data_IF_510062388967
#
_entry.id   IF_510062388967
#
_cell.length_a   1.000
_cell.length_b   1.000
_cell.length_c   1.000
_cell.angle_alpha   90.00
_cell.angle_beta   90.00
_cell.angle_gamma   90.00
#
_symmetry.space_group_name_H-M   'P 1'
#
loop_
_entity.id
_entity.type
_entity.pdbx_description
1 polymer ?
#
# COMPACT_ATOMS: atom_id res chain seq x y z
N UNK A 1 13.76 -4.53 9.84
CA UNK A 1 14.47 -3.68 10.29
C UNK A 1 15.04 -2.75 9.49
N UNK A 2 14.92 -1.35 8.96
CA UNK A 2 15.20 -0.37 7.97
C UNK A 2 16.94 -0.40 7.77
N UNK A 3 17.39 -0.30 6.56
CA UNK A 3 19.23 -0.59 6.95
C UNK A 3 19.07 1.09 6.76
N UNK A 4 20.28 1.25 7.48
CA UNK A 4 21.38 2.61 7.38
C UNK A 4 21.38 3.71 6.10
N UNK A 5 21.39 2.57 5.40
CA UNK A 5 21.10 3.30 3.84
C UNK A 5 19.75 3.74 3.47
N UNK A 6 18.81 3.10 3.89
CA UNK A 6 17.48 3.22 3.90
C UNK A 6 17.13 4.35 4.20
N UNK A 7 17.38 4.12 6.00
CA UNK A 7 17.24 5.38 6.78
C UNK A 7 17.82 7.14 5.87
N UNK A 8 18.68 6.89 5.81
CA UNK A 8 19.83 7.99 5.03
C UNK A 8 18.96 8.34 3.36
N UNK A 9 18.66 7.56 2.78
CA UNK A 9 17.41 7.88 1.55
C UNK A 9 15.84 8.00 1.75
N UNK A 10 15.65 7.96 2.88
CA UNK A 10 14.19 8.32 3.42
C UNK A 10 14.38 9.55 4.20
N UNK A 11 15.19 10.38 4.72
CA UNK A 11 15.58 11.48 5.10
C UNK A 11 15.95 12.45 4.07
N UNK A 12 16.34 11.76 3.12
CA UNK A 12 16.73 13.02 1.86
C UNK A 12 15.59 12.59 1.02
N UNK A 13 14.64 12.28 1.01
CA UNK A 13 13.31 12.55 0.00
C UNK A 13 12.70 13.21 0.92
N UNK A 14 12.75 13.15 2.52
CA UNK A 14 11.70 14.65 3.64
C UNK A 14 12.17 15.72 3.41
N UNK A 15 13.74 15.32 3.24
CA UNK A 15 14.42 16.73 3.02
C UNK A 15 13.91 17.54 1.75
N UNK A 16 14.03 16.74 0.71
CA UNK A 16 13.69 17.39 -0.29
C UNK A 16 12.18 17.79 -0.68
N UNK A 17 11.32 17.43 0.20
CA UNK A 17 9.75 17.84 -0.19
C UNK A 17 9.75 18.53 0.96
N UNK A 18 10.19 18.48 2.29
CA UNK A 18 9.36 19.14 3.46
C UNK A 18 10.56 20.12 4.57
N UNK A 19 12.01 20.21 4.25
CA UNK A 19 12.61 20.47 4.48
C UNK A 19 13.73 19.95 5.73
N UNK A 20 14.68 20.66 5.94
CA UNK A 20 15.59 19.87 7.49
C UNK A 20 15.03 19.50 8.18
N UNK A 21 14.06 21.06 8.96
CA UNK A 21 13.76 20.75 9.91
C UNK A 21 12.40 19.27 10.29
N UNK A 22 11.54 19.05 9.29
CA UNK A 22 10.78 17.85 9.29
C UNK A 22 11.83 16.79 9.19
N UNK A 23 12.88 16.86 8.27
CA UNK A 23 13.52 15.76 8.33
C UNK A 23 14.29 15.60 9.40
N UNK A 24 14.05 15.80 10.02
CA UNK A 24 15.34 15.59 11.38
C UNK A 24 14.51 15.20 12.19
N UNK A 25 13.28 15.50 12.62
CA UNK A 25 11.95 14.30 13.08
C UNK A 25 11.68 13.47 12.23
N UNK A 26 11.64 13.07 11.46
CA UNK A 26 11.99 11.66 10.62
C UNK A 26 12.66 11.04 11.05
N UNK A 27 13.85 11.53 10.35
CA UNK A 27 14.99 10.30 11.24
C UNK A 27 15.48 10.18 12.69
N UNK A 28 14.65 11.00 13.63
CA UNK A 28 15.01 10.42 15.00
C UNK A 28 13.96 9.40 15.16
N UNK A 29 12.58 9.51 14.45
CA UNK A 29 11.71 7.92 14.57
C UNK A 29 12.06 7.08 13.67
N UNK A 30 12.97 7.08 12.85
CA UNK A 30 13.30 5.96 11.73
C UNK A 30 14.20 5.02 12.47
N UNK A 31 15.21 6.26 13.20
CA UNK A 31 16.53 5.53 13.80
C UNK A 31 16.22 4.96 15.56
N UNK A 32 15.15 5.58 16.21
CA UNK A 32 14.47 5.14 17.75
C UNK A 32 13.56 4.51 17.45
N UNK A 33 12.28 4.09 16.65
CA UNK A 33 11.43 3.92 16.68
C UNK A 33 10.45 4.31 16.93
N UNK A 34 9.17 3.90 17.57
CA UNK A 34 7.98 4.85 18.35
C UNK A 34 8.65 5.89 19.26
N UNK A 35 7.61 6.91 19.22
CA UNK A 35 8.11 7.69 20.74
C UNK A 35 6.93 8.95 20.53
N UNK A 36 7.22 9.37 22.14
CA UNK A 36 6.31 10.53 22.88
C UNK A 36 7.03 11.71 22.03
N UNK A 37 5.73 12.64 22.02
CA UNK A 37 6.24 13.81 21.51
C UNK A 37 7.94 14.66 22.42
N UNK A 38 6.95 14.40 23.78
CA UNK A 38 8.65 14.65 24.70
C UNK A 38 9.97 14.28 24.43
N UNK A 39 9.54 13.00 24.20
CA UNK A 39 10.70 11.91 23.52
C UNK A 39 11.43 12.64 22.48
N UNK A 40 10.71 13.20 21.55
CA UNK A 40 11.18 13.48 20.31
C UNK A 40 12.00 14.81 20.64
N UNK A 41 11.04 15.56 21.30
CA UNK A 41 11.58 17.10 21.42
C UNK A 41 13.05 16.86 22.12
N UNK A 42 13.19 15.84 22.90
CA UNK A 42 14.16 15.69 23.75
C UNK A 42 15.92 15.25 23.00
N UNK A 43 14.75 14.37 22.04
CA UNK A 43 15.60 13.81 21.05
C UNK A 43 16.39 14.64 20.37
N UNK A 44 15.48 15.27 19.58
CA UNK A 44 15.85 16.79 18.21
C UNK A 44 16.47 17.87 18.66
N UNK A 45 16.47 17.87 20.04
CA UNK A 45 16.69 19.49 20.86
C UNK A 45 15.92 20.42 19.79
N UNK A 46 14.47 20.60 19.12
CA UNK A 46 13.91 21.29 18.82
C UNK A 46 12.51 21.57 19.88
N UNK A 47 12.42 22.80 19.45
CA UNK A 47 11.17 23.07 20.20
C UNK A 47 10.05 22.50 19.86
N UNK A 48 8.89 22.63 21.31
CA UNK A 48 7.80 21.70 20.73
C UNK A 48 7.12 22.05 20.18
N UNK A 49 6.60 23.58 19.40
CA UNK A 49 6.50 23.99 18.43
C UNK A 49 6.67 23.74 16.87
N UNK A 50 8.21 23.30 17.01
CA UNK A 50 8.91 22.96 16.00
C UNK A 50 8.46 21.15 15.34
N UNK A 51 8.68 20.63 16.56
CA UNK A 51 8.48 19.33 16.53
C UNK A 51 7.02 18.61 16.45
N UNK A 52 6.02 19.76 16.79
CA UNK A 52 4.34 19.56 16.56
C UNK A 52 3.81 19.61 15.39
N UNK A 53 4.68 21.47 14.49
CA UNK A 53 4.44 21.72 13.22
C UNK A 53 4.82 20.66 12.22
N UNK A 54 6.20 20.26 12.47
CA UNK A 54 7.01 18.26 11.70
C UNK A 54 6.02 17.02 11.95
N UNK A 55 5.73 16.99 13.05
CA UNK A 55 4.83 15.86 12.93
C UNK A 55 3.26 15.96 12.12
N UNK A 56 2.71 17.39 12.59
CA UNK A 56 1.94 17.62 11.43
C UNK A 56 1.99 17.27 10.05
N UNK A 57 3.04 17.84 9.50
CA UNK A 57 3.38 17.33 8.22
C UNK A 57 3.43 16.31 7.79
N UNK A 58 4.21 15.69 8.88
CA UNK A 58 4.32 13.91 8.25
C UNK A 58 3.39 13.22 8.34
N UNK A 59 2.21 13.43 9.61
CA UNK A 59 1.14 13.08 9.35
C UNK A 59 0.12 13.21 8.09
N UNK A 60 -0.17 14.34 7.65
CA UNK A 60 -0.72 14.75 6.71
C UNK A 60 -0.30 14.00 5.28
N UNK A 61 1.44 13.96 5.32
CA UNK A 61 1.42 13.26 3.87
C UNK A 61 1.48 11.56 4.45
N UNK A 62 1.00 11.42 5.26
CA UNK A 62 1.19 9.30 5.65
C UNK A 62 2.22 8.91 5.79
N UNK A 63 3.43 9.72 6.50
CA UNK A 63 4.90 9.27 6.63
C UNK A 63 4.93 9.39 8.24
N UNK A 64 4.37 9.23 8.50
CA UNK A 64 4.23 8.78 10.57
C UNK A 64 2.90 8.37 10.61
N UNK A 65 2.44 7.47 11.52
CA UNK A 65 1.53 7.29 12.43
C UNK A 65 1.46 7.77 13.44
N UNK A 66 0.22 8.59 14.59
CA UNK A 66 0.42 8.29 16.09
C UNK A 66 -0.60 7.45 15.90
N UNK A 67 -0.46 6.59 17.62
CA UNK A 67 -1.03 5.70 18.01
C UNK A 67 -1.26 5.73 19.49
N UNK A 68 -2.11 5.56 20.63
CA UNK A 68 -2.10 5.34 21.79
C UNK A 68 -1.87 3.88 22.14
N UNK A 69 -0.98 3.62 23.00
CA UNK A 69 -0.43 2.75 23.47
C UNK A 69 -1.07 2.66 25.34
N UNK A 70 -1.64 1.03 25.03
CA UNK A 70 -2.46 1.26 26.37
C UNK A 70 -1.55 0.09 27.34
N UNK A 71 -1.06 0.87 28.09
CA UNK A 71 -0.37 0.33 29.62
C UNK A 71 -0.86 -0.06 30.46
N UNK A 72 -1.51 -1.37 30.86
CA UNK A 72 -2.04 -1.78 32.22
C UNK A 72 -1.01 -1.77 33.36
N UNK A 73 -1.06 -0.58 34.45
CA UNK A 73 -0.83 -0.69 35.51
C UNK A 73 -0.51 -1.97 36.21
N UNK A 74 0.67 -2.84 36.13
CA UNK A 74 0.49 -3.73 36.87
C UNK A 74 0.19 -3.55 38.75
N UNK A 75 0.27 -2.30 38.59
CA UNK A 75 0.28 -1.97 40.40
C UNK A 75 -0.90 -0.88 40.51
N UNK A 76 -2.17 -1.16 40.04
CA UNK A 76 -3.57 -0.42 40.29
C UNK A 76 -3.42 1.33 40.19
N UNK A 77 -2.37 1.65 39.77
CA UNK A 77 -2.14 3.00 38.79
C UNK A 77 -2.75 3.02 37.94
N UNK A 78 -4.22 4.02 37.46
CA UNK A 78 -4.76 3.85 35.92
C UNK A 78 -3.99 3.90 34.91
N UNK A 79 -4.61 3.32 34.39
CA UNK A 79 -3.86 3.42 32.78
C UNK A 79 -3.38 4.31 32.02
N UNK A 80 -2.34 4.20 31.94
CA UNK A 80 -1.40 5.61 31.41
C UNK A 80 -1.48 5.44 29.88
N UNK A 81 -2.28 6.22 29.28
CA UNK A 81 -2.97 6.13 27.85
C UNK A 81 -1.35 7.33 27.34
N UNK A 82 -0.40 6.95 26.40
CA UNK A 82 0.41 7.54 25.93
C UNK A 82 0.29 7.74 24.34
N UNK A 83 -0.22 8.75 23.31
CA UNK A 83 0.42 8.77 22.34
C UNK A 83 2.31 8.77 21.73
N UNK A 84 2.16 7.60 21.05
CA UNK A 84 3.38 7.54 20.28
C UNK A 84 3.38 7.87 19.31
N UNK A 85 4.28 7.77 18.42
CA UNK A 85 4.24 8.29 16.78
C UNK A 85 5.37 7.17 16.10
N UNK A 86 5.13 6.72 14.81
CA UNK A 86 5.54 5.95 14.47
C UNK A 86 5.87 6.24 12.86
N UNK A 87 7.35 6.06 12.57
CA UNK A 87 7.31 6.36 10.85
C UNK A 87 7.25 5.22 10.12
N UNK A 88 6.57 5.81 9.15
CA UNK A 88 6.23 4.60 7.97
C UNK A 88 7.01 4.38 6.81
N UNK A 89 8.31 3.64 6.91
CA UNK A 89 9.20 4.15 5.66
C UNK A 89 9.00 3.47 4.52
N UNK A 90 8.30 2.20 4.41
CA UNK A 90 7.39 1.84 3.20
C UNK A 90 6.62 3.27 2.64
N UNK A 91 6.04 4.15 3.03
CA UNK A 91 5.05 4.98 2.96
C UNK A 91 6.21 6.89 2.57
N UNK A 92 7.13 6.85 3.00
CA UNK A 92 8.16 7.47 2.91
C UNK A 92 9.05 7.28 1.14
N UNK A 93 9.19 5.83 1.43
CA UNK A 93 9.77 5.47 -0.37
C UNK A 93 9.09 5.30 -1.22
N UNK A 94 7.94 4.89 -1.09
CA UNK A 94 6.94 5.31 -2.25
C UNK A 94 6.50 6.96 -2.78
N UNK A 95 6.89 8.19 -2.24
CA UNK A 95 6.99 9.06 -2.36
C UNK A 95 8.22 9.67 -3.77
N UNK A 96 8.75 8.45 -3.64
CA UNK A 96 9.85 8.67 -5.13
C UNK A 96 9.05 8.09 -6.11
N UNK A 97 8.04 6.98 -5.64
CA UNK A 97 7.32 6.43 -7.38
C UNK A 97 6.44 7.36 -7.72
N UNK A 98 5.54 8.75 -7.15
CA UNK A 98 4.51 9.24 -7.32
C UNK A 98 4.23 9.21 -9.19
N UNK A 99 5.52 9.97 -9.92
CA UNK A 99 5.20 9.58 -11.62
C UNK A 99 4.82 8.41 -12.06
N UNK A 100 5.58 7.44 -11.56
CA UNK A 100 5.05 6.56 -12.18
C UNK A 100 3.30 5.68 -11.85
N UNK A 101 2.86 6.21 -10.55
CA UNK A 101 1.60 6.09 -10.08
C UNK A 101 0.77 7.21 -10.55
N UNK A 102 0.91 8.14 -11.55
CA UNK A 102 0.54 8.90 -11.88
C UNK A 102 0.21 8.19 -13.23
N UNK A 103 1.34 8.20 -14.43
CA UNK A 103 1.24 7.15 -15.69
C UNK A 103 0.53 6.00 -15.60
N UNK A 104 0.29 5.24 -14.30
CA UNK A 104 -0.28 4.30 -14.26
C UNK A 104 -1.49 4.41 -14.53
N UNK A 105 -2.22 5.36 -13.85
CA UNK A 105 -3.28 5.66 -13.49
C UNK A 105 -4.04 6.14 -15.02
N UNK A 106 -3.29 7.01 -15.62
CA UNK A 106 -3.26 7.52 -17.04
C UNK A 106 -3.45 6.85 -18.03
N UNK A 107 -3.00 5.51 -18.37
CA UNK A 107 -3.08 4.34 -18.80
C UNK A 107 -4.01 3.61 -18.70
N UNK A 108 -4.36 3.26 -17.07
CA UNK A 108 -5.41 1.83 -16.90
C UNK A 108 -6.91 2.76 -16.58
N UNK A 109 -7.03 4.12 -16.46
CA UNK A 109 -8.12 4.83 -15.93
C UNK A 109 -8.28 5.84 -17.34
N UNK A 110 -8.33 7.01 -16.89
CA UNK A 110 -8.15 8.48 -18.10
C UNK A 110 -7.25 9.32 -17.12
N UNK A 111 -6.92 10.19 -18.23
CA UNK A 111 -6.37 11.64 -17.74
C UNK A 111 -6.84 12.46 -16.55
N UNK A 112 -8.10 12.42 -16.50
CA UNK A 112 -8.73 12.88 -15.18
C UNK A 112 -8.69 12.55 -14.00
N UNK A 113 -8.60 11.31 -13.77
CA UNK A 113 -8.25 10.63 -12.56
C UNK A 113 -6.96 10.50 -12.32
N UNK A 114 -6.10 10.66 -13.24
CA UNK A 114 -4.32 11.27 -12.87
C UNK A 114 -4.02 12.39 -12.21
N UNK A 115 -5.06 13.46 -12.75
CA UNK A 115 -4.68 14.77 -12.09
C UNK A 115 -5.46 15.07 -11.30
N UNK A 116 -6.54 14.34 -10.72
CA UNK A 116 -7.04 14.45 -9.50
C UNK A 116 -6.22 13.80 -8.29
N UNK A 117 -5.41 12.13 -8.68
CA UNK A 117 -4.46 11.51 -7.83
C UNK A 117 -3.27 12.39 -7.44
N UNK A 118 -3.43 12.88 -8.76
CA UNK A 118 -1.80 13.80 -8.44
C UNK A 118 -2.33 15.67 -7.13
N UNK A 119 -3.24 15.81 -7.42
CA UNK A 119 -3.41 16.64 -6.20
C UNK A 119 -4.26 15.60 -4.70
N UNK A 120 -3.87 15.10 -4.77
CA UNK A 120 -4.08 13.74 -3.72
C UNK A 120 -2.71 13.49 -3.10
N UNK A 121 -1.93 12.65 -4.05
CA UNK A 121 -0.25 12.84 -4.08
C UNK A 121 0.69 14.13 -2.85
N UNK A 122 0.30 15.09 -3.79
CA UNK A 122 1.03 16.66 -3.40
C UNK A 122 0.66 16.70 -2.20
N UNK A 123 -0.51 17.09 -1.77
CA UNK A 123 -0.97 17.36 -1.02
C UNK A 123 -1.41 15.97 0.70
N UNK A 124 -1.38 14.77 0.05
CA UNK A 124 -1.41 13.83 1.28
C UNK A 124 -2.74 13.81 1.11
N UNK A 125 -3.27 14.39 2.59
CA UNK A 125 -5.04 13.62 3.22
C UNK A 125 -5.96 14.71 3.12
N UNK A 126 -6.58 14.66 1.97
CA UNK A 126 -7.81 15.61 1.83
C UNK A 126 -9.40 15.30 1.78
N UNK A 127 -10.22 16.04 2.15
CA UNK A 127 -10.98 16.01 1.63
C UNK A 127 -12.02 15.79 0.45
N UNK A 128 -13.11 15.47 0.15
CA UNK A 128 -13.43 15.28 -0.89
C UNK A 128 -13.99 17.08 -1.87
N UNK A 129 -14.46 17.93 -1.05
CA UNK A 129 -14.36 19.26 -0.90
C UNK A 129 -13.30 19.75 -1.00
N UNK A 130 -11.94 19.71 -1.00
CA UNK A 130 -10.45 20.15 -0.84
C UNK A 130 -10.10 19.13 -2.31
N UNK A 131 -10.10 18.35 -2.58
CA UNK A 131 -9.98 17.78 -4.11
C UNK A 131 -10.80 18.25 -4.94
N UNK A 132 -11.73 18.42 -4.81
CA UNK A 132 -12.65 19.11 -6.17
C UNK A 132 -12.25 19.83 -6.32
N UNK A 133 -12.08 21.43 -5.22
CA UNK A 133 -11.92 22.55 -5.69
C UNK A 133 -10.33 22.55 -6.13
N UNK A 134 -9.00 21.61 -5.67
CA UNK A 134 -8.58 21.61 -6.50
C UNK A 134 -8.49 21.47 -7.90
N UNK A 135 -9.36 20.37 -8.69
CA UNK A 135 -9.48 19.97 -9.94
C UNK A 135 -9.94 20.99 -10.40
N UNK A 136 -11.12 21.76 -9.71
CA UNK A 136 -11.16 23.34 -10.58
C UNK A 136 -10.66 24.02 -10.67
N UNK A 137 -9.48 24.33 -9.83
CA UNK A 137 -8.39 24.77 -10.23
C UNK A 137 -7.57 24.74 -11.64
N UNK A 138 -7.59 23.60 -12.04
CA UNK A 138 -6.91 22.80 -13.02
C UNK A 138 -7.32 22.51 -14.48
N UNK A 139 -8.36 22.76 -14.55
CA UNK A 139 -9.72 22.53 -15.77
C UNK A 139 -11.18 23.06 -15.82
N UNK A 140 -11.93 23.77 -16.82
CA UNK A 140 -13.15 24.15 -17.29
C UNK A 140 -14.03 22.36 -16.78
N UNK A 141 -13.87 21.67 -16.17
CA UNK A 141 -14.66 20.17 -15.92
C UNK A 141 -15.95 20.83 -14.54
N UNK A 142 -17.14 20.51 -15.18
CA UNK A 142 -18.27 20.82 -13.97
C UNK A 142 -18.04 19.52 -12.86
N UNK A 143 -18.56 19.70 -11.81
CA UNK A 143 -18.29 18.94 -10.54
C UNK A 143 -18.77 17.29 -10.98
N UNK A 144 -19.54 16.90 -11.40
CA UNK A 144 -20.16 15.94 -12.23
C UNK A 144 -18.98 14.52 -12.99
N UNK A 145 -17.91 15.59 -13.65
CA UNK A 145 -16.79 15.01 -14.42
C UNK A 145 -15.78 14.64 -13.06
N UNK A 146 -15.76 15.56 -11.70
CA UNK A 146 -14.37 15.31 -11.15
C UNK A 146 -14.82 14.23 -9.99
N UNK A 147 -16.50 14.08 -9.90
CA UNK A 147 -17.32 12.96 -9.13
C UNK A 147 -17.25 11.46 -10.17
N UNK A 148 -17.07 11.52 -10.91
CA UNK A 148 -17.10 10.23 -12.17
C UNK A 148 -15.30 9.91 -11.75
N UNK A 149 -14.43 10.60 -12.01
CA UNK A 149 -13.12 10.42 -11.91
C UNK A 149 -12.87 9.68 -10.51
N UNK A 150 -13.19 10.60 -9.52
CA UNK A 150 -12.98 10.08 -8.39
C UNK A 150 -13.77 8.46 -7.57
N UNK A 151 -15.20 8.49 -8.20
CA UNK A 151 -15.80 7.00 -8.69
C UNK A 151 -15.21 5.97 -8.91
N UNK A 152 -14.01 6.24 -9.99
CA UNK A 152 -13.46 5.52 -11.25
C UNK A 152 -12.22 4.81 -9.71
N UNK A 153 -11.71 6.23 -9.41
CA UNK A 153 -10.42 6.04 -8.75
C UNK A 153 -10.48 4.92 -7.22
N UNK A 154 -11.50 5.33 -6.66
CA UNK A 154 -12.08 4.07 -5.68
C UNK A 154 -12.53 2.92 -6.11
N UNK A 155 -13.21 2.63 -7.11
CA UNK A 155 -14.04 1.53 -7.62
C UNK A 155 -12.38 0.38 -8.08
N UNK A 156 -11.35 1.30 -8.59
CA UNK A 156 -9.92 0.80 -8.92
C UNK A 156 -9.19 0.50 -7.58
N UNK A 157 -9.86 1.15 -6.62
CA UNK A 157 -8.88 0.92 -5.36
C UNK A 157 -7.80 1.97 -5.06
N UNK A 158 -7.20 2.87 -6.40
CA UNK A 158 -6.32 3.56 -6.30
C UNK A 158 -6.31 4.61 -5.08
N UNK A 159 -7.09 4.83 -4.39
CA UNK A 159 -8.07 5.75 -3.36
C UNK A 159 -8.95 5.20 -1.90
N UNK A 160 -8.48 5.66 -0.93
CA UNK A 160 -9.15 5.37 0.39
C UNK A 160 -9.22 5.81 1.39
N UNK A 161 -10.18 5.66 2.19
CA UNK A 161 -10.50 6.46 3.45
C UNK A 161 -9.35 6.49 4.08
N UNK A 162 -8.90 7.82 4.88
CA UNK A 162 -7.57 7.52 5.34
C UNK A 162 -7.72 6.71 6.99
N UNK A 163 -6.66 6.09 7.31
CA UNK A 163 -6.57 5.90 8.65
C UNK A 163 -7.15 6.44 10.09
N UNK A 164 -7.38 5.79 10.70
CA UNK A 164 -8.38 6.65 12.25
C UNK A 164 -6.60 7.29 12.59
N UNK A 165 -7.10 8.34 13.15
CA UNK A 165 -5.74 9.43 13.97
C UNK A 165 -4.85 8.46 15.17
N UNK A 166 -5.73 7.93 15.82
CA UNK A 166 -5.31 7.48 17.12
C UNK A 166 -5.57 6.08 17.35
N UNK A 167 -5.74 5.03 17.01
CA UNK A 167 -5.49 3.77 17.30
C UNK A 167 -5.29 3.67 18.70
N UNK A 168 -6.06 3.06 19.11
CA UNK A 168 -5.63 2.28 20.80
C UNK A 168 -5.06 0.69 20.26
N UNK A 169 -3.82 0.50 20.93
CA UNK A 169 -2.98 -0.53 20.99
C UNK A 169 -3.31 -1.30 22.22
N UNK A 170 -3.43 -2.81 22.37
CA UNK A 170 -2.90 -3.18 23.63
C UNK A 170 -1.61 -3.74 23.40
N UNK A 171 -1.37 -3.65 24.60
CA UNK A 171 0.56 -4.80 24.54
C UNK A 171 -0.08 -6.18 24.57
N UNK A 172 0.28 -7.18 24.03
CA UNK A 172 0.25 -8.33 24.52
C UNK A 172 0.71 -8.35 26.35
N UNK A 173 -0.26 -9.96 26.47
CA UNK A 173 -0.40 -9.75 27.97
C UNK A 173 1.18 -10.31 28.47
N UNK A 174 1.73 -10.58 29.53
CA UNK A 174 2.83 -11.40 29.66
C UNK A 174 2.70 -12.92 29.52
N UNK A 175 1.29 -13.39 29.77
CA UNK A 175 0.86 -15.10 28.74
C UNK A 175 1.32 -14.87 27.50
N UNK A 176 0.89 -14.01 27.01
CA UNK A 176 1.16 -14.34 25.44
C UNK A 176 2.34 -14.14 24.79
N UNK A 177 3.08 -13.21 25.29
CA UNK A 177 4.70 -13.29 25.49
C UNK A 177 5.28 -14.29 25.67
N UNK A 178 5.28 -15.28 26.69
CA UNK A 178 5.44 -16.45 27.00
C UNK A 178 5.31 -17.44 26.09
N UNK A 179 4.34 -17.20 25.85
CA UNK A 179 3.45 -18.21 24.95
C UNK A 179 4.26 -18.11 23.64
N UNK A 180 4.63 -16.87 22.82
CA UNK A 180 5.85 -16.66 22.38
C UNK A 180 6.81 -17.14 22.08
N UNK A 181 7.47 -16.83 23.13
CA UNK A 181 8.75 -17.21 23.38
C UNK A 181 8.52 -18.94 23.53
N UNK A 182 7.64 -19.77 23.89
CA UNK A 182 7.46 -21.29 24.21
C UNK A 182 7.43 -21.92 22.71
N UNK A 183 6.77 -20.85 21.95
CA UNK A 183 6.36 -21.21 20.26
C UNK A 183 7.51 -21.04 19.75
N UNK A 184 8.44 -19.89 20.01
CA UNK A 184 10.03 -19.78 19.17
C UNK A 184 10.95 -21.07 19.42
N UNK A 185 11.01 -21.74 20.70
CA UNK A 185 11.72 -23.07 20.96
C UNK A 185 11.08 -24.56 20.24
N UNK A 186 10.23 -24.20 19.58
CA UNK A 186 9.45 -25.96 18.92
C UNK A 186 9.28 -26.12 17.75
N UNK A 187 10.16 -24.80 17.03
CA UNK A 187 10.29 -24.57 15.89
C UNK A 187 9.29 -25.04 14.36
N UNK A 188 7.99 -25.21 14.48
CA UNK A 188 6.65 -25.15 14.31
C UNK A 188 6.79 -24.11 13.23
N UNK A 189 6.87 -23.97 12.01
CA UNK A 189 6.37 -22.70 11.17
C UNK A 189 6.96 -21.13 11.75
N UNK A 190 7.79 -21.10 11.44
CA UNK A 190 8.25 -19.48 11.32
C UNK A 190 7.29 -18.26 10.84
N UNK A 191 5.99 -18.19 11.66
CA UNK A 191 4.76 -17.64 11.16
C UNK A 191 6.05 -15.97 11.58
N UNK A 192 5.61 -15.28 10.60
CA UNK A 192 6.96 -13.82 10.31
C UNK A 192 6.27 -13.03 11.63
N UNK A 193 6.98 -12.72 12.83
CA UNK A 193 6.39 -11.57 13.73
C UNK A 193 5.92 -10.17 12.94
N UNK A 194 4.59 -10.12 13.38
CA UNK A 194 4.24 -8.87 12.96
C UNK A 194 4.72 -7.91 13.37
N UNK A 195 5.39 -6.86 12.42
CA UNK A 195 6.15 -5.82 13.19
C UNK A 195 5.00 -4.68 13.86
N UNK A 196 5.63 -4.17 15.19
CA UNK A 196 4.70 -3.34 15.46
C UNK A 196 4.30 -2.30 14.39
N UNK A 197 4.89 -1.70 13.69
CA UNK A 197 4.47 -1.07 12.66
C UNK A 197 3.29 -1.61 11.72
N UNK A 198 2.87 -3.08 11.60
CA UNK A 198 1.95 -3.74 10.74
C UNK A 198 0.99 -3.74 11.49
N UNK A 199 1.20 -3.91 13.20
CA UNK A 199 -0.37 -3.53 13.70
C UNK A 199 -0.66 -2.44 14.37
N UNK A 200 0.73 -1.66 14.41
CA UNK A 200 -0.47 0.00 14.28
C UNK A 200 -1.20 0.46 13.06
N UNK A 201 -0.80 -0.03 12.31
CA UNK A 201 -1.34 0.52 10.36
C UNK A 201 -2.71 -0.40 10.37
N UNK A 202 -2.70 -1.69 10.93
CA UNK A 202 -3.86 -2.59 10.97
C UNK A 202 -5.05 -1.75 11.84
N UNK A 203 -4.63 -1.90 13.07
CA UNK A 203 -5.68 -0.72 13.84
C UNK A 203 -6.12 0.38 13.65
N UNK A 204 -5.01 0.86 12.91
CA UNK A 204 -5.91 2.31 12.03
C UNK A 204 -6.81 2.03 10.77
N UNK A 205 -6.77 1.08 10.34
CA UNK A 205 -7.18 1.00 9.24
C UNK A 205 -8.94 0.84 9.22
N UNK A 206 -9.78 1.53 8.50
CA UNK A 206 -11.33 1.62 8.57
C UNK A 206 -11.14 0.02 8.20
N UNK A 207 -12.95 -0.51 8.51
CA UNK A 207 -13.53 -1.69 8.47
C UNK A 207 -13.36 -2.28 6.70
N UNK A 208 -13.06 -3.03 6.09
CA UNK A 208 -12.74 -3.31 4.62
C UNK A 208 -14.51 -2.36 3.46
N UNK A 209 -15.27 -2.57 4.52
CA UNK A 209 -16.28 -2.03 3.76
C UNK A 209 -16.92 -0.54 3.87
N UNK A 210 -16.03 -0.03 4.99
CA UNK A 210 -15.95 1.84 4.85
C UNK A 210 -14.63 2.16 4.34
N UNK A 211 -13.04 1.39 4.33
CA UNK A 211 -11.97 1.82 3.46
C UNK A 211 -12.58 2.06 2.17
N UNK A 212 -13.54 1.67 1.39
CA UNK A 212 -14.11 2.29 -0.21
C UNK A 212 -15.24 2.74 -0.59
N UNK A 213 -15.94 2.50 0.94
CA UNK A 213 -17.14 3.39 0.90
C UNK A 213 -17.26 4.65 0.26
N UNK A 214 -18.40 5.01 -0.91
CA UNK A 214 -18.34 6.45 -1.43
C UNK A 214 -19.90 6.62 -0.82
N UNK A 215 -20.38 7.27 0.02
CA UNK A 215 -21.62 7.80 0.62
C UNK A 215 -22.16 8.97 -0.48
N UNK A 216 -22.60 8.86 -1.29
CA UNK A 216 -23.24 10.30 -2.34
C UNK A 216 -24.30 10.42 -0.85
N UNK A 217 -24.07 12.07 -0.58
CA UNK A 217 -25.19 12.35 0.27
C UNK A 217 -26.00 13.00 -0.94
N UNK A 218 -27.32 11.84 -1.52
CA UNK A 218 -28.55 11.92 -2.03
C UNK A 218 -29.11 12.65 -0.64
N UNK A 219 -30.22 13.64 -0.38
CA UNK A 219 -30.44 14.20 0.33
C UNK A 219 -31.70 13.13 -0.15
N UNK A 220 -32.51 12.37 0.99
CA UNK A 220 -33.97 11.74 0.81
C UNK A 220 -34.98 13.07 0.41
N UNK A 221 -35.17 13.10 -1.25
CA UNK A 221 -35.83 13.89 -1.79
C UNK A 221 -37.62 13.50 -0.68
N UNK A 222 -38.09 14.27 -0.23
CA UNK A 222 -39.28 14.20 0.59
C UNK A 222 -40.25 13.83 -0.54
N UNK A 223 -40.46 12.93 -0.71
CA UNK A 223 -41.53 12.84 -1.60
C UNK A 223 -43.14 12.40 -0.62
N UNK A 224 -43.47 13.36 -1.23
CA UNK A 224 -45.22 14.50 -0.13
C UNK A 224 -46.00 13.24 -0.53
N UNK A 225 -46.45 12.73 0.38
CA UNK A 225 -47.67 11.92 0.89
C UNK A 225 -48.68 13.11 1.50
N UNK A 226 -49.31 13.88 0.42
CA UNK A 226 -50.42 14.38 1.19
C UNK A 226 -51.48 13.87 2.52
N UNK A 227 -51.88 14.41 3.28
CA UNK A 227 -53.26 14.26 4.25
C UNK A 227 -53.22 15.80 5.40
N UNK A 228 -54.22 16.06 4.61
CA UNK A 228 -55.16 17.39 4.53
C UNK A 228 -55.75 17.53 6.74
N UNK A 229 -56.06 18.95 6.52
CA UNK A 229 -56.65 19.66 7.76
C UNK A 229 -55.80 19.22 9.09
N UNK A 230 -55.91 21.32 9.34
CA UNK A 230 -56.81 21.56 9.70
C UNK A 230 -56.11 23.23 10.78
N UNK A 231 -56.30 24.05 9.62
CA UNK A 231 -56.02 25.74 10.76
C UNK A 231 -55.49 25.42 11.70
N UNK A 232 -54.78 27.12 11.59
CA UNK A 232 -55.41 28.10 11.92
C UNK A 232 -54.26 29.53 12.71
N UNK A 233 -54.23 31.06 12.01
CA UNK A 233 -53.59 31.98 12.59
C UNK A 233 -52.75 32.55 13.03
N UNK A 234 -51.30 32.86 11.64
CA UNK A 234 -51.16 34.19 11.93
C UNK A 234 -51.16 35.29 12.59
N UNK A 235 -49.96 35.44 12.93
CA UNK A 235 -48.68 36.82 13.34
C UNK A 235 -49.17 37.66 14.42
N UNK A 236 -48.17 38.27 14.50
CA UNK A 236 -46.33 38.77 14.71
C UNK A 236 -45.60 39.74 15.86
N UNK A 237 -44.64 39.06 16.13
CA UNK A 237 -43.61 40.28 16.35
C UNK A 237 -42.83 40.25 17.50
N UNK A 238 -41.80 40.90 17.54
CA UNK A 238 -41.03 41.50 18.38
C UNK A 238 -39.55 41.73 17.74
N UNK A 239 -39.06 42.66 17.38
CA UNK A 239 -37.45 42.16 17.44
C UNK A 239 -36.83 43.00 18.87
N UNK A 240 -35.84 42.37 19.45
CA UNK A 240 -34.39 43.15 20.47
C UNK A 240 -33.34 42.19 20.09
N UNK A 241 -32.72 43.35 20.10
CA UNK A 241 -30.83 43.74 20.23
C UNK A 241 -30.22 43.60 21.42
N UNK A 242 -29.40 42.59 21.40
CA UNK A 242 -28.39 42.16 22.55
C UNK A 242 -26.99 42.18 21.98
N UNK A 243 -26.34 43.11 22.67
CA UNK A 243 -25.31 43.77 22.20
C UNK A 243 -24.44 42.60 24.07
N UNK A 244 -23.44 42.94 24.09
CA UNK A 244 -22.25 42.15 25.00
C UNK A 244 -22.23 41.10 25.98
N UNK A 245 -21.12 40.52 25.61
CA UNK A 245 -19.99 39.62 26.30
C UNK A 245 -19.86 37.91 26.96
N UNK A 246 -19.60 37.15 26.98
CA UNK A 246 -18.89 36.21 27.59
C UNK A 246 -19.33 35.19 27.81
N UNK A 247 -19.11 34.07 27.07
CA UNK A 247 -19.19 32.82 27.98
C UNK A 247 -18.15 31.33 26.93
N UNK A 248 -16.79 31.09 27.65
CA UNK A 248 -16.11 29.95 27.45
C UNK A 248 -16.89 28.91 26.96
N UNK A 249 -17.09 28.88 25.61
CA UNK A 249 -17.77 27.21 25.38
C UNK A 249 -16.82 26.10 24.97
N UNK A 250 -17.06 25.59 26.05
CA UNK A 250 -16.24 23.83 25.88
C UNK A 250 -16.54 23.03 25.02
N UNK A 251 -15.26 22.90 24.56
CA UNK A 251 -15.38 21.95 22.96
C UNK A 251 -16.31 20.88 22.84
N UNK A 252 -17.44 20.95 22.54
CA UNK A 252 -18.60 19.95 22.71
C UNK A 252 -19.06 20.26 21.13
N UNK A 253 -18.19 20.05 20.00
CA UNK A 253 -18.67 19.99 18.88
C UNK A 253 -18.52 18.57 18.77
N UNK A 254 -20.12 18.16 18.09
CA UNK A 254 -20.42 16.97 17.35
C UNK A 254 -19.82 16.85 16.02
N UNK A 255 -18.67 16.32 15.94
CA UNK A 255 -17.89 16.22 14.69
C UNK A 255 -18.70 15.60 13.79
N UNK A 256 -19.72 15.68 13.29
CA UNK A 256 -19.46 15.06 11.57
C UNK A 256 -18.37 14.59 11.03
N UNK A 257 -17.76 13.66 11.41
CA UNK A 257 -16.39 12.63 11.12
C UNK A 257 -15.98 13.87 9.30
N UNK A 258 -14.99 14.22 9.64
CA UNK A 258 -14.88 14.85 7.91
C UNK A 258 -13.84 13.27 7.28
N UNK A 259 -14.33 13.10 6.67
CA UNK A 259 -14.34 11.72 5.78
C UNK A 259 -12.76 12.77 4.73
N UNK A 260 -11.63 11.97 5.17
CA UNK A 260 -9.92 12.30 4.50
C UNK A 260 -9.95 10.71 3.63
N UNK A 261 -9.50 11.28 2.36
CA UNK A 261 -8.94 10.51 1.73
C UNK A 261 -7.60 9.95 1.18
N UNK A 262 -7.08 9.40 1.21
CA UNK A 262 -5.37 9.30 0.58
C UNK A 262 -5.03 8.41 -0.10
N UNK A 263 -4.16 8.30 -1.00
CA UNK A 263 -4.02 7.47 -2.01
C UNK A 263 -3.75 5.98 -1.30
N UNK A 264 -4.01 4.90 -2.05
CA UNK A 264 -3.44 3.43 -1.22
C UNK A 264 -2.60 3.45 -2.41
N UNK A 265 -1.51 3.06 -1.50
CA UNK A 265 -0.01 2.82 -2.03
C UNK A 265 0.19 1.22 -2.23
N UNK A 266 -0.58 0.23 -1.63
CA UNK A 266 -0.38 -0.76 -1.27
C UNK A 266 -1.45 -1.43 -3.32
N UNK A 267 -2.06 -0.82 -3.28
CA UNK A 267 -2.99 -0.96 -4.82
C UNK A 267 -1.67 -0.89 -5.65
N UNK A 268 -1.17 0.25 -5.99
CA UNK A 268 0.17 0.60 -7.06
C UNK A 268 1.10 -0.45 -7.01
N UNK A 269 1.30 -1.19 -5.55
CA UNK A 269 2.77 -2.00 -5.61
C UNK A 269 2.00 -3.09 -5.71
N UNK A 270 1.02 -3.51 -5.57
CA UNK A 270 0.37 -4.54 -5.99
C UNK A 270 0.21 -4.81 -7.85
N UNK A 271 -0.13 -3.64 -8.17
CA UNK A 271 -0.12 -3.46 -9.81
C UNK A 271 0.87 -3.34 -10.16
N UNK A 272 2.24 -3.19 -9.72
CA UNK A 272 3.52 -2.51 -10.25
C UNK A 272 4.39 -4.27 -10.19
N UNK A 273 3.98 -5.02 -8.99
CA UNK A 273 4.12 -6.35 -8.90
C UNK A 273 3.76 -7.20 -10.13
N UNK A 274 2.32 -7.54 -10.51
CA UNK A 274 2.14 -7.87 -11.17
C UNK A 274 2.31 -7.69 -12.62
N UNK A 275 2.78 -6.32 -12.81
CA UNK A 275 3.00 -5.98 -14.22
C UNK A 275 4.77 -6.85 -14.89
N UNK A 276 5.86 -6.51 -13.18
CA UNK A 276 6.80 -6.90 -13.51
C UNK A 276 6.90 -8.69 -13.73
N UNK A 277 5.92 -9.29 -12.79
CA UNK A 277 5.43 -10.47 -13.70
C UNK A 277 5.14 -11.23 -14.56
N UNK A 278 4.44 -10.47 -15.18
CA UNK A 278 3.80 -10.22 -16.41
C UNK A 278 4.81 -9.98 -17.23
N UNK A 279 6.09 -9.39 -17.45
CA UNK A 279 6.99 -9.01 -17.92
C UNK A 279 7.73 -10.00 -18.07
N UNK A 280 8.21 -10.59 -17.23
CA UNK A 280 9.34 -12.10 -16.92
C UNK A 280 8.79 -12.77 -17.60
N UNK A 281 7.81 -13.58 -17.88
CA UNK A 281 6.75 -14.63 -18.14
C UNK A 281 6.32 -13.84 -19.78
N UNK A 282 6.45 -12.83 -20.39
CA UNK A 282 6.40 -12.45 -21.76
C UNK A 282 7.91 -12.50 -22.11
N UNK A 283 9.28 -12.07 -21.33
CA UNK A 283 10.55 -12.36 -22.19
C UNK A 283 10.55 -14.18 -21.85
N UNK A 284 9.89 -15.21 -21.79
CA UNK A 284 10.24 -16.80 -21.38
C UNK A 284 9.02 -17.15 -22.23
N UNK A 285 7.83 -16.94 -22.28
CA UNK A 285 7.01 -17.79 -22.92
C UNK A 285 5.79 -17.14 -24.24
N UNK A 286 5.38 -17.59 -24.45
CA UNK A 286 4.00 -17.58 -25.54
C UNK A 286 3.19 -16.34 -25.26
N UNK A 287 2.79 -15.63 -25.85
CA UNK A 287 1.47 -15.00 -25.80
C UNK A 287 0.24 -15.45 -25.32
N UNK A 288 0.20 -16.71 -25.38
CA UNK A 288 -1.15 -17.54 -24.73
C UNK A 288 -0.99 -17.84 -23.73
N UNK A 289 0.53 -18.41 -22.97
CA UNK A 289 0.72 -18.29 -21.54
C UNK A 289 0.58 -16.89 -21.05
N UNK A 290 0.85 -15.70 -21.42
CA UNK A 290 1.36 -14.53 -21.11
C UNK A 290 -0.34 -14.52 -20.77
N UNK A 291 -1.45 -14.36 -21.80
CA UNK A 291 -2.98 -14.30 -21.40
C UNK A 291 -3.65 -14.79 -19.91
N UNK A 292 -2.90 -16.38 -20.23
CA UNK A 292 -3.38 -17.12 -19.15
C UNK A 292 -2.89 -16.59 -17.62
N UNK A 293 -1.43 -16.06 -17.84
CA UNK A 293 -1.06 -15.96 -16.12
C UNK A 293 -1.31 -14.58 -15.85
N UNK A 294 -1.67 -13.97 -17.11
CA UNK A 294 -2.61 -11.94 -16.69
C UNK A 294 -4.06 -12.52 -16.23
N UNK A 295 -4.76 -13.55 -16.35
CA UNK A 295 -5.93 -13.96 -16.28
C UNK A 295 -5.83 -14.31 -14.84
N UNK A 296 -4.82 -14.72 -14.47
CA UNK A 296 -4.47 -15.64 -13.35
C UNK A 296 -4.45 -14.92 -11.80
N UNK A 297 -3.50 -13.70 -12.17
CA UNK A 297 -3.52 -12.05 -11.31
C UNK A 297 -4.69 -11.78 -11.60
N UNK A 298 -5.89 -11.26 -12.50
CA UNK A 298 -6.78 -10.61 -12.09
C UNK A 298 -8.15 -11.37 -11.21
N UNK A 299 -7.76 -12.45 -11.72
CA UNK A 299 -8.86 -13.40 -10.74
C UNK A 299 -8.20 -13.57 -9.54
N UNK A 300 -6.77 -13.60 -8.98
CA UNK A 300 -6.85 -13.29 -7.50
C UNK A 300 -6.47 -12.34 -7.01
N UNK A 301 -6.83 -10.64 -7.57
CA UNK A 301 -6.82 -9.93 -7.24
C UNK A 301 -7.60 -9.23 -6.51
N UNK A 302 -8.74 -9.65 -6.00
CA UNK A 302 -9.77 -9.46 -5.01
C UNK A 302 -9.58 -10.20 -3.74
N UNK A 303 -8.50 -11.70 -3.78
CA UNK A 303 -8.02 -11.93 -2.46
C UNK A 303 -6.77 -11.91 -1.70
N UNK A 304 -5.97 -10.81 -2.89
CA UNK A 304 -4.81 -10.44 -2.13
C UNK A 304 -4.76 -9.41 -1.45
N UNK A 305 -4.90 -9.26 0.08
CA UNK A 305 -4.70 -8.74 1.20
C UNK A 305 -3.37 -7.48 0.83
N UNK A 306 -2.18 -8.56 1.52
CA UNK A 306 -0.50 -7.79 1.50
C UNK A 306 0.08 -7.82 0.33
N UNK A 307 0.82 -6.67 0.30
CA UNK A 307 1.44 -6.86 -1.31
C UNK A 307 2.92 -7.78 -0.89
N UNK A 308 3.18 -8.45 0.10
CA UNK A 308 3.99 -9.38 0.56
C UNK A 308 3.85 -10.77 0.83
N UNK A 309 2.88 -11.17 -0.66
CA UNK A 309 2.40 -12.35 -0.51
C UNK A 309 3.54 -13.51 -1.32
N UNK A 310 3.78 -14.54 -0.58
CA UNK A 310 5.06 -15.69 -1.38
C UNK A 310 3.71 -16.24 -2.50
N UNK A 311 2.72 -16.84 -2.23
CA UNK A 311 1.72 -17.27 -2.95
C UNK A 311 0.73 -16.30 -3.45
N UNK A 312 -0.06 -17.12 -4.10
CA UNK A 312 -1.66 -16.71 -4.63
C UNK A 312 -2.60 -17.65 -4.36
N UNK A 313 -3.54 -17.03 -3.72
CA UNK A 313 -4.81 -18.18 -3.69
C UNK A 313 -4.98 -19.42 -4.86
N UNK A 314 -5.00 -20.43 -4.26
CA UNK A 314 -4.97 -21.55 -5.13
C UNK A 314 -6.36 -21.38 -5.94
N UNK A 315 -6.66 -21.29 -8.10
CA UNK A 315 -7.19 -21.36 -8.66
C UNK A 315 -7.87 -22.53 -9.27
N UNK A 316 -9.11 -22.96 -9.52
CA UNK A 316 -9.22 -24.37 -10.64
C UNK A 316 -9.29 -23.75 -11.59
N UNK A 317 -8.65 -24.76 -12.72
CA UNK A 317 -8.97 -24.12 -14.39
C UNK A 317 -10.26 -23.72 -14.73
N UNK A 318 -11.09 -24.47 -14.26
CA UNK A 318 -12.38 -23.44 -14.40
C UNK A 318 -12.30 -21.95 -14.86
N UNK A 319 -12.47 -21.44 -13.44
CA UNK A 319 -12.41 -20.34 -13.39
C UNK A 319 -11.19 -19.88 -13.80
N UNK A 320 -9.48 -20.40 -13.82
CA UNK A 320 -9.00 -19.35 -14.96
C UNK A 320 -9.40 -18.84 -16.24
N UNK A 321 -9.98 -20.07 -16.72
CA UNK A 321 -10.58 -20.35 -18.40
C UNK A 321 -12.17 -19.01 -18.10
N UNK A 322 -12.84 -19.31 -17.60
CA UNK A 322 -13.80 -17.97 -17.30
C UNK A 322 -13.03 -16.32 -17.06
N UNK A 323 -11.64 -16.33 -16.74
CA UNK A 323 -11.22 -15.06 -16.45
C UNK A 323 -10.69 -14.79 -18.09
N UNK A 324 -9.99 -15.97 -18.30
CA UNK A 324 -9.63 -15.77 -19.85
C UNK A 324 -10.40 -15.38 -20.81
N UNK A 325 -11.39 -15.94 -20.86
CA UNK A 325 -12.67 -15.83 -21.80
C UNK A 325 -13.18 -14.29 -21.86
N UNK A 326 -13.21 -13.30 -20.44
CA UNK A 326 -13.40 -12.07 -20.18
C UNK A 326 -12.51 -10.96 -21.02
N UNK A 327 -11.18 -11.45 -21.42
CA UNK A 327 -10.42 -10.44 -22.09
C UNK A 327 -10.41 -10.82 -23.52
N UNK A 328 -10.31 -9.73 -23.74
CA UNK A 328 -10.83 -9.51 -25.72
C UNK A 328 -9.40 -10.84 -26.43
N UNK A 329 -8.55 -10.75 -25.79
CA UNK A 329 -7.20 -11.21 -26.20
C UNK A 329 -7.61 -12.83 -26.33
N UNK A 330 -8.29 -13.04 -24.69
CA UNK A 330 -8.56 -14.41 -24.45
C UNK A 330 -10.28 -15.57 -24.91
N UNK A 331 -10.82 -14.65 -25.82
CA UNK A 331 -11.68 -15.39 -26.29
C UNK A 331 -11.60 -16.54 -27.03
N UNK A 332 -9.91 -16.40 -28.38
CA UNK A 332 -10.28 -17.29 -28.71
C UNK A 332 -9.39 -18.41 -28.32
N UNK A 333 -8.59 -18.36 -27.16
CA UNK A 333 -8.27 -19.75 -26.61
C UNK A 333 -8.57 -20.32 -26.00
N UNK A 334 -8.60 -22.02 -26.39
CA UNK A 334 -9.58 -23.05 -26.08
C UNK A 334 -8.89 -23.27 -25.32
N UNK A 335 -9.50 -24.48 -23.86
CA UNK A 335 -9.68 -24.85 -22.74
C UNK A 335 -8.16 -25.62 -22.48
N UNK A 336 -8.06 -26.22 -23.78
CA UNK A 336 -6.61 -27.55 -23.73
C UNK A 336 -5.41 -26.71 -24.17
N UNK A 337 -5.68 -25.42 -24.49
CA UNK A 337 -4.56 -24.28 -24.78
C UNK A 337 -4.47 -23.90 -23.23
N UNK A 338 -5.28 -23.30 -22.79
CA UNK A 338 -4.80 -22.74 -21.47
C UNK A 338 -4.37 -24.08 -20.42
N UNK A 339 -4.69 -24.98 -20.15
CA UNK A 339 -4.14 -26.20 -19.33
C UNK A 339 -2.83 -26.14 -20.41
N UNK A 340 -2.53 -26.39 -21.50
CA UNK A 340 -1.03 -26.57 -22.30
C UNK A 340 -0.53 -25.18 -21.39
N UNK A 341 -0.82 -24.74 -21.55
CA UNK A 341 0.00 -22.94 -21.28
C UNK A 341 0.05 -22.82 -19.41
N UNK A 342 -0.49 -23.79 -18.99
CA UNK A 342 -0.38 -23.59 -17.12
C UNK A 342 0.67 -24.92 -17.10
N UNK A 343 0.89 -25.98 -17.99
CA UNK A 343 1.77 -26.82 -17.81
C UNK A 343 3.34 -26.08 -18.48
N UNK A 344 3.54 -25.46 -19.41
CA UNK A 344 4.42 -24.81 -19.35
C UNK A 344 4.92 -23.36 -18.72
N UNK A 345 4.19 -22.82 -17.78
CA UNK A 345 4.09 -22.32 -16.99
C UNK A 345 4.48 -22.83 -15.25
N UNK A 346 4.56 -24.20 -15.14
CA UNK A 346 5.18 -25.16 -13.84
C UNK A 346 6.66 -25.63 -14.34
N UNK A 347 7.39 -25.01 -15.56
CA UNK A 347 8.40 -24.72 -15.64
C UNK A 347 9.07 -23.72 -16.56
N UNK A 348 9.95 -22.95 -16.00
CA UNK A 348 10.11 -22.94 -14.71
C UNK A 348 8.86 -22.68 -13.79
N UNK A 349 9.09 -23.22 -12.54
CA UNK A 349 7.34 -23.20 -11.58
C UNK A 349 7.11 -21.59 -11.13
N UNK A 350 6.69 -20.79 -11.91
CA UNK A 350 5.79 -19.89 -12.07
C UNK A 350 4.53 -19.77 -11.67
N UNK A 351 3.84 -21.17 -11.91
CA UNK A 351 2.64 -21.57 -11.19
C UNK A 351 2.85 -23.20 -10.41
N UNK A 352 2.29 -23.25 -8.99
CA UNK A 352 2.53 -24.79 -8.47
C UNK A 352 1.19 -25.00 -9.14
N UNK A 353 0.93 -26.10 -9.56
CA UNK A 353 -0.06 -27.30 -9.70
C UNK A 353 -0.48 -27.92 -8.48
N UNK A 354 -1.77 -28.15 -7.64
CA UNK A 354 -1.24 -29.12 -6.66
C UNK A 354 -2.75 -29.65 -6.77
N UNK A 355 -2.77 -30.66 -6.82
CA UNK A 355 -4.20 -31.32 -6.85
C UNK A 355 -5.40 -30.75 -7.68
N UNK A 356 -5.23 -30.42 -9.03
CA UNK A 356 -5.90 -29.66 -9.63
C UNK A 356 -6.07 -27.93 -9.52
N UNK A 357 -5.70 -27.88 -8.76
CA UNK A 357 -5.34 -26.06 -8.46
C UNK A 357 -4.31 -25.29 -9.01
N UNK A 358 -4.37 -24.49 -9.12
CA UNK A 358 -2.95 -23.49 -9.53
C UNK A 358 -3.05 -22.37 -8.91
N UNK A 359 -1.50 -21.71 -8.58
CA UNK A 359 -1.21 -20.82 -7.57
C UNK A 359 0.14 -20.32 -7.95
N UNK A 360 -0.17 -19.02 -8.02
CA UNK A 360 1.05 -18.39 -8.83
C UNK A 360 2.31 -18.07 -7.49
N UNK A 361 3.26 -18.55 -8.00
CA UNK A 361 4.60 -18.25 -6.56
C UNK A 361 5.12 -17.14 -6.97
N UNK A 362 4.79 -16.20 -6.30
CA UNK A 362 5.33 -14.86 -6.84
C UNK A 362 7.22 -14.42 -6.32
N UNK A 363 7.06 -15.52 -5.21
CA UNK A 363 8.63 -15.45 -4.47
C UNK A 363 9.28 -15.43 -5.77
N UNK A 364 9.27 -17.27 -6.21
CA UNK A 364 10.27 -17.76 -7.19
C UNK A 364 10.41 -16.69 -8.23
N UNK A 365 9.30 -16.28 -8.72
CA UNK A 365 9.23 -15.13 -10.10
C UNK A 365 10.16 -14.00 -9.64
N UNK A 366 10.10 -13.38 -8.12
CA UNK A 366 10.46 -12.55 -8.36
C UNK A 366 12.41 -12.48 -8.13
N UNK A 367 12.33 -13.54 -7.17
CA UNK A 367 14.13 -14.10 -6.77
C UNK A 367 14.80 -14.37 -8.28
N UNK A 368 14.13 -15.23 -9.45
CA UNK A 368 14.41 -15.13 -10.33
C UNK A 368 14.57 -13.86 -11.37
N UNK A 369 13.92 -12.92 -11.31
CA UNK A 369 13.72 -11.66 -11.78
C UNK A 369 15.14 -10.58 -11.00
N UNK A 370 15.23 -10.84 -9.79
CA UNK A 370 16.38 -10.59 -9.00
C UNK A 370 17.34 -10.88 -9.80
N UNK A 371 17.76 -12.21 -9.39
CA UNK A 371 19.09 -13.05 -10.25
C UNK A 371 19.24 -12.99 -11.69
N UNK A 372 18.28 -12.29 -12.63
CA UNK A 372 18.86 -12.13 -13.58
C UNK A 372 19.17 -10.52 -13.73
N UNK A 373 18.76 -9.75 -12.85
CA UNK A 373 19.39 -8.21 -13.10
C UNK A 373 20.52 -8.33 -11.85
N UNK A 374 21.10 -9.60 -10.83
CA UNK A 374 22.57 -9.32 -10.74
C UNK A 374 23.04 -9.70 -11.64
N UNK A 375 22.60 -10.74 -12.50
CA UNK A 375 23.51 -10.85 -13.85
C UNK A 375 23.62 -9.67 -14.78
N UNK A 376 22.85 -9.08 -14.89
CA UNK A 376 22.96 -8.25 -15.71
C UNK A 376 24.02 -7.04 -15.20
N UNK A 377 24.02 -6.83 -14.08
CA UNK A 377 25.00 -5.87 -13.65
C UNK A 377 26.61 -6.74 -13.16
N UNK A 378 26.78 -7.47 -12.98
CA UNK A 378 28.32 -9.01 -13.04
C UNK A 378 28.65 -8.04 -14.66
N UNK A 379 28.11 -9.01 -15.77
CA UNK A 379 28.17 -8.76 -16.76
C UNK A 379 28.47 -7.11 -17.53
N UNK A 380 28.20 -5.88 -16.75
CA UNK A 380 27.89 -4.87 -17.49
C UNK A 380 29.69 -4.01 -16.38
N UNK A 381 29.34 -4.72 -15.04
CA UNK A 381 30.69 -4.18 -14.08
C UNK A 381 31.91 -4.60 -14.50
N UNK A 382 31.95 -6.15 -14.64
CA UNK A 382 33.03 -7.04 -14.43
C UNK A 382 33.17 -7.85 -16.02
N UNK A 383 32.55 -8.37 -17.05
CA UNK A 383 32.67 -8.40 -18.02
C UNK A 383 32.22 -9.92 -18.01
N UNK A 384 32.52 -10.30 -19.61
CA UNK A 384 31.36 -12.14 -19.98
C UNK A 384 32.18 -12.75 -19.01
N UNK A 385 33.26 -12.89 -18.88
CA UNK A 385 34.08 -14.13 -18.34
C UNK A 385 33.71 -14.08 -16.78
N UNK A 386 33.60 -13.25 -15.86
CA UNK A 386 32.86 -13.02 -14.67
C UNK A 386 31.26 -13.19 -14.36
N UNK A 387 30.60 -13.12 -15.48
CA UNK A 387 29.41 -12.87 -15.57
C UNK A 387 29.06 -14.86 -16.19
N UNK A 388 29.95 -15.52 -16.57
CA UNK A 388 30.04 -16.81 -16.99
C UNK A 388 30.04 -17.73 -16.10
N UNK A 389 31.19 -17.23 -14.98
CA UNK A 389 31.58 -17.67 -13.34
C UNK A 389 30.50 -17.88 -12.40
N UNK A 390 30.09 -16.56 -12.13
CA UNK A 390 28.95 -16.15 -11.17
C UNK A 390 27.80 -17.21 -11.57
N UNK A 391 27.08 -17.03 -12.65
CA UNK A 391 26.35 -17.89 -13.26
C UNK A 391 26.13 -19.30 -12.95
N UNK A 392 27.52 -19.90 -13.39
CA UNK A 392 28.10 -21.62 -12.71
C UNK A 392 27.99 -21.94 -11.48
N UNK A 393 28.56 -20.73 -10.67
CA UNK A 393 28.50 -20.87 -8.87
C UNK A 393 26.86 -20.87 -8.47
N UNK A 394 26.14 -19.48 -8.88
CA UNK A 394 24.88 -19.42 -8.62
C UNK A 394 23.68 -20.45 -9.13
N UNK A 395 24.05 -21.17 -10.24
CA UNK A 395 23.38 -22.42 -10.62
C UNK A 395 23.74 -23.79 -9.89
N UNK A 396 24.93 -23.88 -9.96
CA UNK A 396 25.76 -25.14 -8.98
C UNK A 396 25.31 -25.30 -7.02
N UNK A 397 24.69 -23.68 -6.29
CA UNK A 397 24.70 -23.60 -5.12
C UNK A 397 26.09 -23.89 -4.27
N UNK A 398 27.14 -24.15 -4.83
CA UNK A 398 28.17 -24.59 -3.84
C UNK A 398 29.43 -23.94 -4.86
N UNK A 399 30.80 -23.76 -4.23
CA UNK A 399 31.83 -23.37 -4.68
C UNK A 399 32.59 -25.24 -5.24
N UNK A 400 32.63 -24.66 -6.68
CA UNK A 400 33.50 -25.57 -7.30
C UNK A 400 35.19 -24.97 -7.40
N UNK A 401 35.73 -26.24 -8.35
CA UNK A 401 37.59 -26.14 -7.56
C UNK A 401 37.87 -25.18 -9.39
N UNK A 402 38.67 -24.48 -9.10
CA UNK A 402 38.96 -23.84 -10.36
C UNK A 402 39.07 -24.47 -11.31
N UNK A 403 39.43 -25.43 -11.91
CA UNK A 403 39.78 -26.67 -12.92
C UNK A 403 38.43 -27.12 -13.26
N UNK A 404 37.51 -27.02 -12.60
CA UNK A 404 35.82 -27.24 -12.95
C UNK A 404 35.10 -26.31 -13.26
N UNK A 405 35.98 -25.26 -12.94
CA UNK A 405 35.13 -23.86 -13.61
C UNK A 405 35.84 -23.70 -14.95
N UNK A 406 37.28 -23.88 -15.51
CA UNK A 406 37.66 -23.94 -16.07
C UNK A 406 37.61 -24.69 -16.76
N UNK A 407 36.58 -26.19 -16.68
CA UNK A 407 36.47 -27.49 -18.07
C UNK A 407 34.74 -27.10 -18.65
N UNK A 408 34.13 -26.36 -17.44
CA UNK A 408 32.71 -25.85 -18.10
C UNK A 408 33.51 -24.82 -18.67
N UNK A 409 34.18 -23.98 -18.66
CA UNK A 409 34.52 -22.86 -19.73
C UNK A 409 34.64 -23.33 -21.01
N UNK A 410 35.05 -24.94 -21.03
CA UNK A 410 35.70 -25.56 -22.44
C UNK A 410 34.07 -25.92 -22.88
N UNK A 411 33.47 -26.20 -21.62
CA UNK A 411 31.86 -27.31 -22.32
C UNK A 411 30.83 -26.55 -22.91
N UNK A 412 30.80 -25.23 -22.31
CA UNK A 412 29.86 -24.34 -22.90
C UNK A 412 30.18 -23.38 -24.01
N UNK A 413 30.98 -23.85 -25.00
CA UNK A 413 30.76 -23.17 -26.28
C UNK A 413 30.45 -23.68 -27.05
N UNK A 414 28.94 -24.32 -27.07
CA UNK A 414 27.89 -24.58 -27.61
C UNK A 414 26.62 -23.70 -27.69
N UNK A 415 25.94 -23.13 -26.79
CA UNK A 415 25.02 -22.40 -26.86
C UNK A 415 25.35 -21.24 -27.22
N UNK A 416 25.54 -20.94 -28.57
CA UNK A 416 25.74 -19.54 -29.57
C UNK A 416 24.55 -20.01 -30.54
N UNK A 417 23.35 -19.74 -30.33
CA UNK A 417 22.32 -19.45 -31.37
C UNK A 417 21.10 -18.65 -30.62
#
# INVERSE_FOLDING_TARGET
>A
MVTQYGIKYAVNLITAHFGDLVAKVCECLLRKGPLTLQAIVRSTELTSSQVKNSLLVLIQHNCVQAFILDQTGEHGDGAKQSTQYIALFDNIIQRWRFPKFLTMVSKKLDKQCAELLEGLLQHGRLTLKQMFDRAKSGQNGGDDVVQEAFVKLLNAHFIERCPASEPVLTNPTKEEEAARKRAAKSGKILEVQETLEQRVVEAAMPTEALRFLFATETEPTADGGKDKSNSSSVTPGEKRKHDALESEAECGATDEQVVLWRANFDEFIRCLRHKACIENVRARFDDGAVIVFGAMLEATRSAEKKVKTENSVPLSLSSIYEEVIKSEEGRNITFDRVRASLVQLSCPPFVKAANESYSVDFKKIIELAQNEEVESIVLKRYGRDAYRMFRLLSNSGHLLETDKVATGWAGLRWDES
#
